data_IF_816238122499
#
_entry.id   IF_816238122499
#
_cell.length_a   1.000
_cell.length_b   1.000
_cell.length_c   1.000
_cell.angle_alpha   90.00
_cell.angle_beta   90.00
_cell.angle_gamma   90.00
#
_symmetry.space_group_name_H-M   'P 1'
#
loop_
_entity.id
_entity.type
_entity.pdbx_description
1 polymer ?
#
# COMPACT_ATOMS: atom_id res chain seq x y z
N UNK A 1 5.86 -25.90 -15.88
CA UNK A 1 6.23 -24.69 -14.52
C UNK A 1 6.28 -23.53 -15.13
N UNK A 2 5.39 -22.69 -14.66
CA UNK A 2 5.72 -21.08 -15.21
C UNK A 2 7.02 -20.53 -14.61
N UNK A 3 7.75 -20.16 -15.49
CA UNK A 3 8.94 -19.06 -15.37
C UNK A 3 8.59 -18.35 -14.17
N UNK A 4 9.69 -17.38 -13.51
CA UNK A 4 9.45 -16.82 -12.54
C UNK A 4 9.17 -15.09 -13.51
N UNK A 5 9.50 -14.95 -14.71
CA UNK A 5 9.50 -13.64 -15.15
C UNK A 5 7.76 -13.96 -15.72
N UNK A 6 7.17 -15.02 -15.76
CA UNK A 6 6.14 -15.45 -16.52
C UNK A 6 4.87 -14.94 -15.09
N UNK A 7 5.20 -15.52 -14.08
CA UNK A 7 4.67 -14.96 -13.19
C UNK A 7 4.31 -13.69 -12.41
N UNK A 8 5.76 -12.92 -12.74
CA UNK A 8 6.14 -11.25 -12.23
C UNK A 8 4.94 -10.92 -13.65
N UNK A 9 4.74 -11.06 -14.71
CA UNK A 9 3.89 -10.76 -15.74
C UNK A 9 2.39 -10.71 -15.57
N UNK A 10 2.07 -12.00 -15.19
CA UNK A 10 0.64 -12.67 -14.76
C UNK A 10 -0.03 -11.65 -13.25
N UNK A 11 1.04 -11.15 -12.52
CA UNK A 11 0.66 -10.37 -11.41
C UNK A 11 0.64 -9.32 -11.94
N UNK A 12 1.78 -8.38 -13.12
CA UNK A 12 1.51 -7.16 -13.36
C UNK A 12 0.40 -6.99 -14.24
N UNK A 13 -0.07 -7.67 -14.80
CA UNK A 13 -0.86 -8.47 -16.12
C UNK A 13 -2.37 -7.41 -14.96
N UNK A 14 -2.37 -8.43 -13.79
CA UNK A 14 -3.36 -8.35 -13.38
C UNK A 14 -3.68 -6.88 -12.61
N UNK A 15 -2.55 -6.46 -11.92
CA UNK A 15 -2.60 -5.20 -11.33
C UNK A 15 -2.83 -4.12 -12.45
N UNK A 16 -2.48 -4.21 -13.87
CA UNK A 16 -2.76 -3.51 -15.07
C UNK A 16 -4.13 -3.76 -14.94
N UNK A 17 -4.98 -4.95 -15.32
CA UNK A 17 -6.51 -4.92 -15.40
C UNK A 17 -7.02 -3.92 -14.16
N UNK A 18 -6.99 -4.26 -12.80
CA UNK A 18 -7.44 -3.94 -11.68
C UNK A 18 -7.01 -2.40 -12.04
N UNK A 19 -6.37 -1.75 -12.38
CA UNK A 19 -6.04 0.00 -12.29
C UNK A 19 -7.00 0.78 -13.69
N UNK A 20 -6.98 -0.33 -14.45
CA UNK A 20 -8.14 -0.06 -15.60
C UNK A 20 -9.57 0.09 -15.42
N UNK A 21 -9.72 -1.07 -14.56
CA UNK A 21 -10.71 -0.69 -13.96
C UNK A 21 -11.53 -0.40 -12.72
N UNK A 22 -10.73 0.48 -12.18
CA UNK A 22 -10.75 1.53 -11.13
C UNK A 22 -10.40 2.89 -11.59
N UNK A 23 -10.00 3.21 -12.59
CA UNK A 23 -9.76 4.34 -13.80
C UNK A 23 -11.11 4.42 -14.50
N UNK A 24 -11.56 3.26 -14.90
CA UNK A 24 -13.18 2.96 -16.03
C UNK A 24 -14.29 3.49 -14.79
N UNK A 25 -13.71 3.56 -13.55
CA UNK A 25 -15.23 3.39 -12.23
C UNK A 25 -16.20 2.11 -12.75
N UNK A 26 -15.69 1.22 -13.52
CA UNK A 26 -16.68 0.59 -13.20
C UNK A 26 -17.37 -0.08 -12.32
N UNK A 27 -16.25 -0.30 -11.06
CA UNK A 27 -16.43 -1.65 -9.99
C UNK A 27 -16.83 -0.69 -8.77
N UNK A 28 -17.32 0.98 -8.98
CA UNK A 28 -17.64 1.64 -7.98
C UNK A 28 -18.83 1.23 -7.37
N UNK A 29 -19.75 0.66 -7.48
CA UNK A 29 -20.96 0.44 -6.89
C UNK A 29 -20.91 -0.74 -5.96
N UNK A 30 -19.98 -1.59 -6.81
CA UNK A 30 -19.77 -2.87 -5.52
C UNK A 30 -18.89 -1.91 -4.41
N UNK A 31 -17.92 -0.93 -4.73
CA UNK A 31 -16.54 -0.67 -3.84
C UNK A 31 -17.51 -0.11 -2.45
N UNK A 32 -18.42 0.76 -3.19
CA UNK A 32 -19.35 1.26 -2.44
C UNK A 32 -20.65 0.07 -1.40
N UNK A 33 -20.65 -0.76 -1.92
CA UNK A 33 -21.82 -1.59 -1.25
C UNK A 33 -20.47 -2.36 -0.07
N UNK A 34 -19.70 -2.51 -0.70
CA UNK A 34 -18.74 -3.39 0.18
C UNK A 34 -17.82 -2.44 1.64
N UNK A 35 -17.78 -0.98 1.05
CA UNK A 35 -17.19 -0.16 1.92
C UNK A 35 -18.59 0.15 3.36
N UNK A 36 -19.83 0.36 2.74
CA UNK A 36 -20.82 0.48 3.55
C UNK A 36 -21.17 -0.80 4.57
N UNK A 37 -20.90 -2.01 3.95
CA UNK A 37 -20.69 -2.94 4.65
C UNK A 37 -19.76 -2.94 5.61
N UNK A 38 -18.33 -2.56 5.37
CA UNK A 38 -17.95 -2.77 6.69
C UNK A 38 -17.44 -1.71 7.50
N UNK A 39 -17.90 -0.21 7.07
CA UNK A 39 -17.57 0.66 8.08
C UNK A 39 -18.26 0.54 9.18
N UNK A 40 -19.51 0.20 10.02
CA UNK A 40 -19.63 -0.31 10.97
C UNK A 40 -18.14 -1.21 12.11
N UNK A 41 -17.66 -1.80 10.98
CA UNK A 41 -16.31 -2.42 12.03
C UNK A 41 -15.31 -1.25 12.03
N UNK A 42 -15.58 -0.44 11.05
CA UNK A 42 -14.20 0.33 11.02
C UNK A 42 -14.67 1.59 12.42
N UNK A 43 -15.73 1.91 12.45
CA UNK A 43 -16.04 3.12 13.70
C UNK A 43 -16.51 2.20 15.16
N UNK A 44 -16.62 1.30 14.98
CA UNK A 44 -17.01 0.63 16.65
C UNK A 44 -15.84 0.20 16.92
N UNK A 45 -14.57 -0.11 16.35
CA UNK A 45 -13.94 -1.21 17.07
C UNK A 45 -11.97 -0.35 16.31
N UNK A 46 -11.95 0.31 17.01
CA UNK A 46 -10.90 1.84 16.82
C UNK A 46 -9.40 0.99 16.84
N UNK A 47 -9.08 -0.14 17.46
CA UNK A 47 -8.46 -1.42 16.51
C UNK A 47 -7.76 -1.36 15.57
N UNK A 48 -9.05 -1.14 14.47
CA UNK A 48 -9.01 -1.42 13.12
C UNK A 48 -8.03 -0.39 12.53
N UNK A 49 -7.87 1.10 13.40
CA UNK A 49 -7.07 2.35 13.08
C UNK A 49 -5.34 1.79 13.09
N UNK A 50 -4.95 0.76 13.97
CA UNK A 50 -3.64 0.23 13.94
C UNK A 50 -2.97 -0.36 12.52
N UNK A 51 -3.83 0.19 11.59
CA UNK A 51 -3.44 -0.46 9.98
C UNK A 51 -2.83 0.30 9.56
N UNK A 52 -3.18 1.64 9.80
CA UNK A 52 -2.08 2.91 9.37
C UNK A 52 -1.24 2.97 9.85
N UNK A 53 -0.99 2.62 10.74
CA UNK A 53 0.35 2.60 12.06
C UNK A 53 1.18 1.82 11.39
N UNK A 54 0.89 0.42 11.23
CA UNK A 54 1.40 -0.85 11.02
C UNK A 54 1.60 -1.26 9.64
N UNK A 55 1.56 -0.71 8.42
CA UNK A 55 1.16 -0.54 7.05
C UNK A 55 1.75 1.20 6.73
N UNK A 56 2.26 2.15 7.50
CA UNK A 56 3.30 3.06 7.50
C UNK A 56 4.38 2.97 7.43
N UNK A 57 5.56 3.85 6.38
CA UNK A 57 6.66 4.01 5.89
C UNK A 57 7.71 3.63 7.02
N UNK A 58 7.92 4.28 8.04
CA UNK A 58 8.68 3.74 8.94
C UNK A 58 8.59 2.76 9.64
N UNK A 59 7.80 2.01 9.93
CA UNK A 59 7.67 0.83 10.74
C UNK A 59 7.87 -0.13 9.66
N UNK A 60 7.20 -0.19 8.77
CA UNK A 60 7.21 -1.29 7.24
C UNK A 60 8.28 -0.94 6.91
N UNK A 61 9.24 0.25 6.65
CA UNK A 61 10.63 0.32 6.46
C UNK A 61 11.75 -0.54 7.34
N UNK A 62 11.57 0.06 8.54
CA UNK A 62 12.14 -0.72 9.36
C UNK A 62 12.47 -2.51 9.90
N UNK A 63 10.73 -3.01 9.29
CA UNK A 63 10.73 -4.25 9.58
C UNK A 63 11.82 -4.89 8.59
N UNK A 64 11.16 -3.86 6.88
CA UNK A 64 12.15 -4.20 5.83
C UNK A 64 13.46 -4.72 6.25
N UNK A 65 13.94 -3.85 6.67
CA UNK A 65 15.69 -3.38 6.43
C UNK A 65 16.09 -3.93 7.65
N UNK A 66 15.28 -4.52 8.56
CA UNK A 66 15.89 -5.80 9.54
C UNK A 66 15.90 -6.95 8.75
N UNK A 67 14.47 -7.48 7.81
CA UNK A 67 14.50 -8.31 7.07
C UNK A 67 15.93 -8.74 6.32
N UNK A 68 16.03 -7.64 5.70
CA UNK A 68 17.00 -7.58 4.23
C UNK A 68 18.28 -8.10 4.95
N UNK A 69 18.75 -7.04 5.55
CA UNK A 69 19.95 -7.08 7.10
C UNK A 69 20.16 -8.56 6.93
N UNK A 70 19.36 -9.20 7.74
CA UNK A 70 19.46 -10.81 8.09
C UNK A 70 20.17 -11.63 6.88
N UNK A 71 19.61 -11.02 5.75
CA UNK A 71 19.23 -11.85 4.62
C UNK A 71 20.97 -11.52 3.36
N UNK A 72 20.94 -9.91 3.51
CA UNK A 72 22.19 -9.75 2.97
C UNK A 72 21.49 -9.59 1.37
N UNK A 73 19.86 -8.78 1.46
CA UNK A 73 19.27 -8.31 0.06
C UNK A 73 18.93 -7.32 -0.34
N UNK A 74 19.77 -6.25 -0.36
CA UNK A 74 19.70 -4.73 -0.18
C UNK A 74 19.06 -4.64 -1.35
N UNK A 75 18.93 -5.71 -2.31
CA UNK A 75 18.06 -5.36 -3.83
C UNK A 75 16.53 -5.16 -3.60
N UNK A 76 16.06 -5.94 -2.48
CA UNK A 76 14.64 -5.63 -2.02
C UNK A 76 14.28 -4.58 -1.89
N UNK A 77 14.79 -3.71 -1.26
CA UNK A 77 15.10 -2.45 -0.58
C UNK A 77 14.86 -1.33 -2.05
N UNK A 78 15.53 -1.63 -3.13
CA UNK A 78 15.10 -0.89 -4.07
C UNK A 78 14.40 -1.30 -4.79
N UNK A 79 13.56 -2.80 -4.76
CA UNK A 79 12.37 -3.04 -4.98
C UNK A 79 11.47 -2.20 -4.45
N UNK A 80 11.36 -2.17 -3.00
CA UNK A 80 10.25 -1.63 -2.52
C UNK A 80 10.20 -0.74 -2.19
N UNK A 81 10.95 0.35 -2.78
CA UNK A 81 11.32 2.25 -2.86
C UNK A 81 10.65 2.39 -4.29
N UNK A 82 10.88 1.61 -5.33
CA UNK A 82 10.63 1.36 -6.90
C UNK A 82 8.73 1.19 -6.74
N UNK A 83 8.31 0.15 -5.33
CA UNK A 83 6.85 -0.14 -5.48
C UNK A 83 6.17 1.22 -5.13
N UNK A 84 6.68 1.79 -4.16
CA UNK A 84 6.10 3.19 -3.79
C UNK A 84 6.25 4.67 -4.41
N UNK A 85 7.32 4.61 -5.37
CA UNK A 85 6.94 5.30 -6.65
C UNK A 85 5.91 4.98 -8.01
N UNK A 86 6.13 3.44 -8.18
CA UNK A 86 4.73 3.22 -8.69
C UNK A 86 3.41 3.40 -8.11
N UNK A 87 3.33 3.31 -6.66
CA UNK A 87 1.95 3.60 -6.15
C UNK A 87 1.79 5.41 -6.08
N UNK A 88 2.87 5.87 -5.91
CA UNK A 88 2.53 7.26 -5.81
C UNK A 88 2.24 7.86 -6.93
N UNK A 89 2.83 7.80 -8.42
CA UNK A 89 2.38 7.65 -9.67
C UNK A 89 1.27 7.58 -10.16
N UNK A 90 0.76 6.16 -9.86
CA UNK A 90 -0.43 5.68 -10.20
C UNK A 90 -1.66 6.34 -9.04
N UNK A 91 -1.32 7.06 -8.03
CA UNK A 91 -2.38 8.04 -7.45
C UNK A 91 -2.31 9.10 -8.01
N UNK A 92 -1.67 9.84 -8.93
CA UNK A 92 -1.33 10.75 -9.83
C UNK A 92 -2.36 10.87 -10.81
N UNK A 93 -2.16 9.69 -11.52
CA UNK A 93 -2.74 8.86 -12.73
C UNK A 93 -4.30 8.25 -12.88
N UNK A 94 -4.61 7.43 -11.89
CA UNK A 94 -6.01 7.08 -11.43
C UNK A 94 -6.34 7.74 -9.88
N UNK A 95 -6.90 8.72 -10.02
CA UNK A 95 -7.64 9.71 -9.35
C UNK A 95 -8.97 9.45 -8.67
N UNK A 96 -8.81 8.54 -8.37
CA UNK A 96 -10.01 7.70 -7.72
C UNK A 96 -10.50 8.41 -6.10
N UNK A 97 -11.52 9.09 -5.64
CA UNK A 97 -11.64 9.77 -4.64
C UNK A 97 -11.73 9.17 -3.41
N UNK A 98 -11.41 9.38 -2.18
CA UNK A 98 -11.64 8.16 -1.18
C UNK A 98 -13.00 7.83 -0.71
N UNK A 99 -13.28 6.86 0.01
CA UNK A 99 -14.63 6.61 0.83
C UNK A 99 -14.23 7.49 1.72
N UNK A 100 -15.86 7.71 2.71
CA UNK A 100 -16.01 8.19 4.03
C UNK A 100 -15.55 7.85 5.04
N UNK A 101 -14.26 8.57 5.59
CA UNK A 101 -13.53 7.98 6.39
C UNK A 101 -14.55 7.90 7.80
N UNK A 102 -14.44 7.21 8.93
CA UNK A 102 -14.55 6.75 10.11
C UNK A 102 -13.94 7.85 10.85
N UNK A 103 -15.18 7.71 11.99
CA UNK A 103 -13.69 8.70 13.13
C UNK A 103 -12.89 7.80 13.97
N UNK A 104 -11.60 8.45 13.81
CA UNK A 104 -10.39 7.81 14.28
C UNK A 104 -10.65 8.46 15.93
N UNK A 105 -9.89 8.03 16.78
CA UNK A 105 -9.76 8.59 18.44
C UNK A 105 -8.75 9.09 18.07
N UNK A 106 -8.77 10.19 19.26
CA UNK A 106 -7.20 11.09 18.77
C UNK A 106 -5.57 10.71 19.37
N UNK A 107 -5.76 9.33 20.10
CA UNK A 107 -4.42 8.29 20.55
C UNK A 107 -4.15 7.44 18.90
N UNK A 108 -4.86 7.24 18.29
CA UNK A 108 -4.67 6.35 16.67
C UNK A 108 -4.44 7.64 15.77
N UNK A 109 -4.91 8.80 16.09
CA UNK A 109 -4.18 10.00 14.93
C UNK A 109 -2.94 9.80 15.23
N UNK A 110 -2.78 10.50 16.70
CA UNK A 110 -1.23 10.66 16.97
C UNK A 110 -0.15 9.58 16.57
N UNK A 111 -0.33 8.53 16.76
CA UNK A 111 0.60 7.16 16.07
C UNK A 111 0.43 7.18 14.93
N UNK A 112 -0.83 7.26 14.16
CA UNK A 112 -1.15 7.49 12.62
C UNK A 112 0.69 8.77 12.24
N UNK A 113 0.29 10.07 12.90
CA UNK A 113 0.76 11.10 12.55
C UNK A 113 2.46 10.77 12.93
N UNK A 114 2.76 9.81 13.38
CA UNK A 114 4.52 9.51 13.46
C UNK A 114 4.81 8.21 12.72
N UNK A 115 3.84 7.61 11.92
CA UNK A 115 4.19 6.56 11.30
C UNK A 115 3.40 6.69 9.90
N UNK A 116 2.92 7.53 9.43
CA UNK A 116 2.15 7.68 8.27
C UNK A 116 2.78 9.00 7.86
N UNK A 117 4.12 8.92 7.11
CA UNK A 117 4.87 10.59 6.42
C UNK A 117 3.57 10.19 5.97
N UNK A 118 2.65 11.81 5.72
CA UNK A 118 1.70 11.95 4.54
C UNK A 118 2.62 12.56 3.78
N UNK A 119 2.68 12.82 2.63
CA UNK A 119 3.20 13.56 1.28
C UNK A 119 3.63 15.03 1.68
N UNK A 120 2.61 15.47 2.56
CA UNK A 120 2.83 16.55 2.57
C UNK A 120 4.14 16.71 3.76
N UNK A 121 4.28 16.09 4.45
CA UNK A 121 5.56 15.81 5.23
C UNK A 121 6.79 15.63 4.29
N UNK A 122 6.98 14.60 3.46
CA UNK A 122 7.34 14.35 2.49
C UNK A 122 8.03 15.51 1.34
N UNK A 123 7.04 16.65 1.08
CA UNK A 123 7.54 17.55 0.66
C UNK A 123 8.16 18.73 1.36
N UNK A 124 7.41 18.99 2.45
CA UNK A 124 8.48 19.84 3.81
C UNK A 124 9.85 19.23 3.57
N UNK A 125 10.12 18.06 3.87
CA UNK A 125 11.42 17.47 3.66
C UNK A 125 12.32 17.42 2.52
N UNK A 126 11.32 17.19 1.02
CA UNK A 126 12.00 17.55 -0.31
C UNK A 126 13.02 19.36 -0.17
N UNK A 127 11.53 20.28 0.44
CA UNK A 127 11.50 21.77 0.60
C UNK A 127 13.08 22.23 1.72
N UNK A 128 12.86 21.48 2.64
CA UNK A 128 14.25 21.66 3.16
C UNK A 128 15.67 20.90 2.80
N UNK A 129 15.66 20.21 1.70
CA UNK A 129 16.91 20.06 1.38
C UNK A 129 17.12 20.83 -0.23
N UNK A 130 15.76 21.08 -1.07
CA UNK A 130 16.05 21.96 -1.85
C UNK A 130 14.93 22.78 -1.91
N UNK A 131 15.19 24.29 -1.34
CA UNK A 131 14.31 25.39 -1.60
C UNK A 131 13.91 25.76 -2.47
N UNK A 132 12.59 24.97 -2.69
CA UNK A 132 11.23 24.98 -3.50
C UNK A 132 10.07 25.57 -2.97
N UNK A 133 10.35 27.94 -3.26
CA UNK A 133 9.84 28.38 -2.88
C UNK A 133 8.33 28.44 -3.33
N UNK A 134 7.39 28.19 -2.27
CA UNK A 134 5.76 28.45 -2.62
C UNK A 134 5.07 27.29 -3.79
N UNK A 135 5.60 25.77 -4.40
CA UNK A 135 5.04 25.33 -5.35
C UNK A 135 4.63 23.95 -4.25
N UNK A 136 5.19 23.56 -3.34
CA UNK A 136 5.29 22.42 -2.81
C UNK A 136 3.79 21.97 -2.85
N UNK A 137 2.78 22.79 -2.05
CA UNK A 137 1.64 22.98 -1.48
C UNK A 137 0.60 22.68 -2.47
N UNK A 138 0.97 22.90 -3.98
CA UNK A 138 0.21 23.16 -5.23
C UNK A 138 0.58 21.10 -5.92
N UNK A 139 1.81 21.02 -5.69
CA UNK A 139 2.74 20.10 -6.13
C UNK A 139 1.77 18.61 -5.26
N UNK A 140 1.56 18.85 -4.38
CA UNK A 140 1.52 18.02 -3.53
C UNK A 140 -0.32 17.34 -3.87
N UNK A 141 -0.52 18.39 -3.98
CA UNK A 141 -2.41 18.57 -4.48
C UNK A 141 -2.61 17.92 -5.42
N UNK A 142 -1.46 17.78 -6.49
CA UNK A 142 -1.70 17.33 -8.19
C UNK A 142 -0.83 15.76 -7.85
N UNK A 143 0.08 15.92 -7.12
CA UNK A 143 0.38 14.24 -7.72
C UNK A 143 -0.33 13.03 -6.74
N UNK A 144 -1.19 13.44 -5.57
CA UNK A 144 -1.72 12.90 -4.66
C UNK A 144 -3.17 12.65 -4.96
N UNK A 145 -3.60 12.67 -5.75
CA UNK A 145 -5.52 13.09 -6.15
C UNK A 145 -6.16 11.78 -6.00
N UNK A 146 -5.38 10.40 -6.51
CA UNK A 146 -6.42 9.17 -5.77
C UNK A 146 -5.83 8.30 -4.55
N UNK A 147 -6.59 7.21 -4.59
CA UNK A 147 -6.63 6.58 -3.63
C UNK A 147 -6.15 5.24 -3.82
N UNK A 148 -5.92 4.57 -5.53
CA UNK A 148 -5.60 3.63 -5.65
C UNK A 148 -4.19 3.70 -6.14
N UNK A 149 -3.10 2.99 -6.12
CA UNK A 149 -3.53 1.44 -4.99
C UNK A 149 -3.17 1.48 -3.64
N UNK A 150 -3.91 0.82 -2.61
CA UNK A 150 -3.79 0.85 -1.39
C UNK A 150 -2.28 0.20 -0.51
N UNK A 151 -1.30 1.97 -0.60
CA UNK A 151 0.07 1.80 0.06
C UNK A 151 0.27 0.77 1.06
N UNK A 152 -0.86 1.01 2.28
CA UNK A 152 -0.59 0.11 3.53
C UNK A 152 -0.52 -1.25 3.32
N UNK A 153 -2.11 -1.67 2.39
CA UNK A 153 -1.53 -3.24 1.99
C UNK A 153 -0.40 -3.67 0.75
N UNK A 154 -0.03 -2.46 0.18
CA UNK A 154 1.27 -2.92 -0.51
C UNK A 154 2.50 -3.32 0.10
N UNK A 155 2.75 -2.10 1.27
CA UNK A 155 3.90 -2.77 2.44
C UNK A 155 3.63 -3.83 3.38
N UNK A 156 2.66 -4.06 4.07
CA UNK A 156 2.21 -4.92 4.79
C UNK A 156 2.52 -6.51 4.09
N UNK A 157 2.16 -6.38 2.44
CA UNK A 157 2.11 -7.58 1.71
C UNK A 157 3.46 -7.50 1.30
N UNK A 158 4.35 -6.89 1.18
CA UNK A 158 5.21 -6.65 0.18
C UNK A 158 6.39 -7.17 1.67
N UNK A 159 6.54 -6.45 3.08
CA UNK A 159 7.30 -6.74 3.87
C UNK A 159 7.61 -8.17 5.01
N UNK A 160 5.82 -8.71 4.77
CA UNK A 160 5.75 -10.01 5.25
C UNK A 160 5.83 -11.07 4.09
N UNK A 161 6.19 -10.74 3.18
CA UNK A 161 6.34 -11.79 1.92
C UNK A 161 7.75 -11.73 2.30
N UNK A 162 8.30 -11.04 2.37
CA UNK A 162 10.00 -11.11 2.43
C UNK A 162 10.11 -11.96 3.55
N UNK A 163 9.66 -11.75 4.83
CA UNK A 163 9.95 -11.64 6.35
C UNK A 163 9.20 -13.45 6.15
N UNK A 164 8.16 -14.17 5.53
CA UNK A 164 7.32 -15.13 5.57
C UNK A 164 7.33 -16.33 4.32
N UNK A 165 8.10 -15.93 3.66
CA UNK A 165 8.79 -16.30 2.01
C UNK A 165 7.81 -18.12 2.30
N UNK A 166 8.51 -18.32 3.07
CA UNK A 166 8.18 -20.13 3.26
C UNK A 166 6.76 -20.50 3.83
N UNK A 167 6.05 -19.51 4.30
CA UNK A 167 4.82 -19.40 4.99
C UNK A 167 3.54 -18.59 4.07
N UNK A 168 3.56 -18.57 2.96
CA UNK A 168 2.95 -17.82 1.71
C UNK A 168 1.46 -17.60 2.26
N UNK A 169 0.71 -18.74 3.12
CA UNK A 169 -0.59 -18.90 3.41
C UNK A 169 -0.24 -17.53 4.22
N UNK A 170 -0.11 -17.24 5.23
CA UNK A 170 -0.16 -16.28 6.19
C UNK A 170 0.23 -14.70 5.63
N UNK A 171 1.15 -14.74 4.39
CA UNK A 171 1.36 -13.50 3.47
C UNK A 171 -0.30 -13.00 2.59
N UNK A 172 -0.55 -13.82 2.65
CA UNK A 172 -2.07 -14.06 2.27
C UNK A 172 -3.20 -14.00 3.36
N UNK A 173 -3.02 -13.86 4.58
CA UNK A 173 -3.67 -14.10 5.28
C UNK A 173 -3.88 -12.35 5.87
N UNK A 174 -2.78 -11.74 6.08
CA UNK A 174 -1.93 -10.55 6.83
C UNK A 174 -2.34 -9.59 5.34
N UNK A 175 -2.36 -9.53 4.01
CA UNK A 175 -2.73 -9.12 3.23
C UNK A 175 -4.19 -8.88 3.17
N UNK A 176 -5.17 -9.77 2.99
CA UNK A 176 -6.77 -9.98 3.72
C UNK A 176 -6.62 -8.95 4.79
N UNK A 177 -6.17 -9.29 5.58
CA UNK A 177 -6.54 -8.57 7.15
C UNK A 177 -6.13 -7.01 7.06
N UNK A 178 -5.23 -6.85 6.64
CA UNK A 178 -4.91 -4.96 6.00
C UNK A 178 -5.77 -4.95 4.76
N UNK A 179 -6.50 -5.27 3.95
CA UNK A 179 -7.53 -5.00 2.98
C UNK A 179 -8.66 -4.94 3.40
N UNK A 180 -9.43 -5.73 4.35
CA UNK A 180 -10.36 -5.52 5.38
C UNK A 180 -10.69 -4.15 6.30
N UNK A 181 -8.85 -4.37 6.88
CA UNK A 181 -9.40 -2.82 8.01
C UNK A 181 -9.08 -1.60 7.31
N UNK A 182 -8.11 -1.04 6.10
CA UNK A 182 -7.72 0.17 5.42
C UNK A 182 -9.54 0.20 4.87
N UNK A 183 -10.45 -0.77 4.53
CA UNK A 183 -11.75 -0.52 3.67
C UNK A 183 -12.72 0.02 5.08
N UNK A 184 -12.90 -0.56 5.85
CA UNK A 184 -13.36 -0.56 7.17
C UNK A 184 -13.48 0.71 7.74
N UNK A 185 -12.15 1.12 7.96
CA UNK A 185 -11.95 2.51 8.44
C UNK A 185 -12.38 3.48 7.17
N UNK A 186 -12.36 3.09 6.39
CA UNK A 186 -12.80 3.87 4.99
C UNK A 186 -12.07 5.20 4.70
N UNK A 187 -10.48 4.62 4.55
CA UNK A 187 -9.47 5.11 4.01
C UNK A 187 -9.30 4.93 2.59
N UNK A 188 -9.60 3.69 1.97
CA UNK A 188 -9.46 2.81 0.85
C UNK A 188 -10.81 1.89 0.31
N UNK A 189 -10.88 1.92 -0.97
CA UNK A 189 -12.22 0.96 -1.74
C UNK A 189 -10.93 -0.42 -1.81
N UNK A 190 -11.96 -1.24 -1.61
CA UNK A 190 -11.71 -2.71 -2.16
C UNK A 190 -10.71 -2.62 -2.96
N UNK A 191 -10.53 -2.42 -4.39
CA UNK A 191 -10.40 -2.27 -5.38
C UNK A 191 -9.07 -1.65 -5.03
N UNK A 192 -8.66 -0.84 -3.77
CA UNK A 192 -7.72 -0.09 -4.01
C UNK A 192 -6.41 -1.49 -3.14
N UNK A 193 -7.25 -1.89 -2.53
CA UNK A 193 -6.53 -3.21 -1.45
C UNK A 193 -6.04 -4.11 -2.10
N UNK A 194 -6.90 -4.83 -3.10
CA UNK A 194 -6.62 -5.19 -4.39
C UNK A 194 -5.06 -5.31 -4.89
N UNK A 195 -5.26 -3.92 -5.61
CA UNK A 195 -3.60 -3.47 -6.15
C UNK A 195 -2.77 -3.21 -5.48
N UNK A 196 -3.07 -2.92 -3.92
CA UNK A 196 -2.08 -2.63 -3.19
C UNK A 196 -0.98 -4.06 -3.38
N UNK A 197 -2.18 -5.22 -2.88
CA UNK A 197 -1.17 -6.92 -3.17
C UNK A 197 -0.88 -7.06 -4.30
N UNK A 198 -1.79 -6.70 -5.30
CA UNK A 198 -1.30 -7.11 -6.84
C UNK A 198 0.53 -6.69 -7.11
N UNK A 199 0.17 -5.28 -6.36
CA UNK A 199 1.62 -4.63 -7.22
C UNK A 199 2.82 -5.59 -5.66
N UNK A 200 2.29 -5.49 -4.87
CA UNK A 200 3.59 -6.50 -4.04
C UNK A 200 3.84 -7.57 -4.27
N UNK A 201 3.09 -8.31 -4.48
CA UNK A 201 3.06 -10.23 -5.55
C UNK A 201 3.50 -10.02 -6.73
N UNK A 202 3.47 -8.73 -7.86
CA UNK A 202 4.36 -8.58 -8.93
C UNK A 202 5.81 -8.12 -8.75
N UNK A 203 6.05 -7.41 -7.90
CA UNK A 203 7.42 -7.03 -7.51
C UNK A 203 8.27 -8.22 -6.61
N UNK A 204 7.47 -9.12 -5.78
CA UNK A 204 7.95 -9.57 -4.70
C UNK A 204 8.13 -10.92 -6.22
N UNK A 205 7.18 -11.78 -7.40
CA UNK A 205 7.65 -12.11 -8.35
C UNK A 205 9.00 -12.46 -9.36
N UNK A 206 9.12 -11.07 -9.54
CA UNK A 206 10.29 -10.49 -10.36
C UNK A 206 11.45 -11.13 -9.90
N UNK A 207 11.46 -10.16 -8.00
CA UNK A 207 12.68 -9.73 -7.39
C UNK A 207 12.73 -11.16 -6.16
N UNK A 208 11.89 -12.01 -5.92
CA UNK A 208 11.75 -12.35 -4.80
C UNK A 208 13.19 -13.62 -5.43
N UNK A 209 14.06 -14.08 -4.77
CA UNK A 209 15.01 -15.52 -5.17
C UNK A 209 14.21 -16.35 -4.52
N UNK A 210 13.50 -16.42 -3.23
CA UNK A 210 12.97 -17.75 -2.25
C UNK A 210 13.21 -19.20 -3.54
N UNK A 211 12.37 -19.00 -4.95
CA UNK A 211 12.58 -20.13 -5.72
C UNK A 211 13.63 -20.75 -5.98
N UNK A 212 14.74 -20.52 -5.71
CA UNK A 212 16.37 -21.09 -5.50
C UNK A 212 16.51 -22.00 -5.35
N UNK A 213 15.78 -22.83 -4.35
CA UNK A 213 16.13 -23.85 -3.26
C UNK A 213 14.84 -24.88 -2.91
N UNK A 214 14.28 -25.33 -4.06
CA UNK A 214 13.51 -26.99 -4.59
C UNK A 214 14.12 -26.94 -6.03
#
# INVERSE_FOLDING_TARGET
>A
MASKASRGWWWAGLWGVAAAITLGGWLQPLNQVVAQTLRPFGSHVPVTNLVWVAGGIPLTGLVLLAGVWRRQRWVLVAVFVAGLLIEALSKHFISTPLPRPTYEPPFYRHLETLTNITPTDAMTWVEALIPLHGQASQVHQALFRGSFPSGHVYRITFVSGVWLHRWRRWTWGLAFVAGILVVSTGGHWALDAVGGFLLARALLAFFDPVSRGQ
#
